data_IF_195098831382
#
_entry.id   IF_195098831382
#
_cell.length_a   1.000
_cell.length_b   1.000
_cell.length_c   1.000
_cell.angle_alpha   90.00
_cell.angle_beta   90.00
_cell.angle_gamma   90.00
#
_symmetry.space_group_name_H-M   'P 1'
#
loop_
_entity.id
_entity.type
_entity.pdbx_description
1 polymer ?
#
# COMPACT_ATOMS: atom_id res chain seq x y z
N UNK A 1 -9.19 -5.20 -8.41
CA UNK A 1 -9.57 -6.44 -7.78
C UNK A 1 -9.37 -5.59 -5.82
N UNK A 2 -11.05 -5.26 -5.67
CA UNK A 2 -10.52 -5.06 -4.45
C UNK A 2 -10.99 -5.91 -3.10
N UNK A 3 -10.04 -5.99 -2.25
CA UNK A 3 -10.29 -7.14 -0.76
C UNK A 3 -10.74 -6.48 0.28
N UNK A 4 -11.39 -6.99 1.32
CA UNK A 4 -11.62 -6.38 2.74
C UNK A 4 -10.87 -7.51 3.79
N UNK A 5 -9.85 -7.17 4.61
CA UNK A 5 -9.01 -7.45 5.42
C UNK A 5 -9.38 -7.17 6.64
N UNK A 6 -9.82 -7.69 7.22
CA UNK A 6 -10.07 -7.97 9.05
C UNK A 6 -10.78 -5.83 9.04
N UNK A 7 -11.77 -5.57 8.52
CA UNK A 7 -12.72 -4.78 8.26
C UNK A 7 -12.25 -3.49 7.36
N UNK A 8 -11.01 -3.66 6.78
CA UNK A 8 -10.09 -2.94 6.30
C UNK A 8 -11.23 -2.84 4.69
N UNK A 9 -10.91 -2.09 3.91
CA UNK A 9 -11.20 -2.19 2.30
C UNK A 9 -10.13 -1.40 1.69
N UNK A 10 -9.53 -2.51 1.45
CA UNK A 10 -8.07 -2.20 0.52
C UNK A 10 -8.62 -1.97 -1.20
N UNK A 11 -7.93 -1.17 -1.95
CA UNK A 11 -8.27 -1.46 -2.99
C UNK A 11 -7.74 -2.25 -4.28
N UNK A 12 -6.91 -2.52 -3.31
CA UNK A 12 -6.40 -4.72 -4.02
C UNK A 12 -5.00 -5.29 -2.77
N UNK A 13 -4.79 -6.35 -3.02
CA UNK A 13 -4.48 -6.96 -1.98
C UNK A 13 -2.75 -6.62 -1.99
N UNK A 14 -2.30 -5.47 -2.61
CA UNK A 14 -0.65 -5.34 -2.13
C UNK A 14 -0.33 -4.54 -1.60
N UNK A 15 0.23 -4.91 -0.04
CA UNK A 15 0.31 -3.65 0.81
C UNK A 15 2.09 -3.88 1.27
N UNK A 16 2.44 -2.34 1.54
CA UNK A 16 4.27 -2.82 2.04
C UNK A 16 4.02 -3.51 3.56
N UNK A 17 5.25 -3.81 3.74
CA UNK A 17 5.57 -4.50 4.82
C UNK A 17 6.28 -3.65 5.61
N UNK A 18 5.66 -3.60 7.18
CA UNK A 18 6.36 -2.45 8.72
C UNK A 18 8.03 -2.51 8.32
N UNK A 19 8.73 -1.55 8.04
CA UNK A 19 9.46 -0.79 8.09
C UNK A 19 10.62 -1.16 7.21
N UNK A 20 9.69 -1.39 5.80
CA UNK A 20 10.32 -1.74 4.61
C UNK A 20 10.32 -1.00 3.46
N UNK A 21 9.37 0.60 4.07
CA UNK A 21 8.53 1.29 2.89
C UNK A 21 9.05 2.81 3.51
N UNK A 22 9.34 3.20 4.60
CA UNK A 22 9.85 4.24 5.24
C UNK A 22 8.22 4.95 5.64
N UNK A 23 7.94 6.08 5.35
CA UNK A 23 6.89 7.68 5.33
C UNK A 23 6.27 6.84 3.83
N UNK A 24 6.91 6.23 2.98
CA UNK A 24 6.51 6.51 1.35
C UNK A 24 6.81 7.76 0.25
N UNK A 25 7.25 8.27 1.28
CA UNK A 25 7.63 9.63 0.31
C UNK A 25 8.90 8.95 -0.24
N UNK A 26 10.12 8.96 -0.09
CA UNK A 26 10.88 8.06 -0.58
C UNK A 26 11.07 7.00 -2.06
N UNK A 27 9.80 6.63 -1.77
CA UNK A 27 9.60 6.13 -2.96
C UNK A 27 8.16 6.19 -3.81
N UNK A 28 8.12 7.45 -4.05
CA UNK A 28 7.00 8.68 -4.71
C UNK A 28 7.60 8.39 -6.14
N UNK A 29 8.52 8.80 -6.47
CA UNK A 29 9.38 8.74 -7.72
C UNK A 29 9.39 7.75 -8.39
N UNK A 30 10.00 6.45 -7.50
CA UNK A 30 9.75 4.93 -8.12
C UNK A 30 8.71 4.00 -8.03
N UNK A 31 7.74 4.51 -7.05
CA UNK A 31 6.24 3.76 -7.15
C UNK A 31 5.21 4.43 -7.12
N UNK A 32 4.05 4.48 -7.90
CA UNK A 32 2.91 5.27 -7.61
C UNK A 32 2.01 4.83 -6.65
N UNK A 33 1.89 5.12 -5.55
CA UNK A 33 1.84 5.01 -4.01
C UNK A 33 0.01 4.70 -3.90
N UNK A 34 -0.70 5.42 -5.49
CA UNK A 34 -2.35 5.71 -5.26
C UNK A 34 -2.52 3.71 -5.56
N UNK A 35 -1.67 3.17 -6.29
CA UNK A 35 -2.15 1.57 -6.89
C UNK A 35 -1.65 0.76 -5.94
N UNK A 36 -0.91 1.12 -4.45
CA UNK A 36 -1.17 0.24 -3.13
C UNK A 36 -2.45 0.09 -2.81
N UNK A 37 -2.76 -1.01 -1.79
CA UNK A 37 -4.08 -0.96 -0.95
C UNK A 37 -3.86 -0.62 0.09
N UNK A 38 -2.87 -0.69 0.40
CA UNK A 38 -2.34 -0.18 1.54
C UNK A 38 -0.49 0.11 2.01
N UNK A 39 -0.09 1.01 2.88
CA UNK A 39 0.90 1.19 3.26
C UNK A 39 1.11 0.28 4.40
#
# INVERSE_FOLDING_TARGET
MNVEIAGLKLKNPVMTASGTFGYGEEYSDYVDLNRLGGI
#
